data_IF_997369624184
#
_entry.id   IF_997369624184
#
_cell.length_a   1.000
_cell.length_b   1.000
_cell.length_c   1.000
_cell.angle_alpha   90.00
_cell.angle_beta   90.00
_cell.angle_gamma   90.00
#
_symmetry.space_group_name_H-M   'P 1'
#
loop_
_entity.id
_entity.type
_entity.pdbx_description
1 polymer ?
#
# COMPACT_ATOMS: atom_id res chain seq x y z
N UNK A 1 -4.67 11.77 1.47
CA UNK A 1 -3.23 11.93 1.19
C UNK A 1 -2.32 11.04 -0.32
N UNK A 2 -1.64 11.04 -0.36
CA UNK A 2 -1.25 10.84 -1.79
C UNK A 2 0.41 9.87 -1.28
N UNK A 3 0.25 8.40 -1.54
CA UNK A 3 1.38 7.89 -1.06
C UNK A 3 2.50 7.15 -3.00
N UNK A 4 2.74 7.00 -3.06
CA UNK A 4 3.88 6.48 -4.08
C UNK A 4 4.98 5.40 -3.27
N UNK A 5 5.34 4.53 -4.75
CA UNK A 5 5.86 3.50 -4.31
C UNK A 5 6.41 2.63 -5.59
N UNK A 6 7.50 2.23 -5.81
CA UNK A 6 7.92 1.71 -7.12
C UNK A 6 7.02 0.74 -7.20
N UNK A 7 6.40 -0.14 -6.69
CA UNK A 7 4.94 -0.76 -7.16
C UNK A 7 3.76 -1.17 -6.21
N UNK A 8 2.79 -0.81 -6.52
CA UNK A 8 1.70 -1.39 -5.57
C UNK A 8 1.12 -2.62 -6.43
N UNK A 9 0.42 -3.40 -5.48
CA UNK A 9 0.22 -5.09 -5.69
C UNK A 9 -1.50 -4.46 -5.00
N UNK A 10 -2.55 -4.91 -5.43
CA UNK A 10 -3.67 -4.70 -4.88
C UNK A 10 -4.90 -6.35 -5.11
N UNK A 11 -3.95 -7.48 -4.29
CA UNK A 11 -4.48 -8.62 -4.34
C UNK A 11 -4.65 -9.52 -5.80
N UNK A 12 -4.09 -9.25 -6.91
CA UNK A 12 -4.16 -9.98 -7.93
C UNK A 12 -3.05 -9.68 -9.05
N UNK A 13 -2.76 -10.32 -9.93
CA UNK A 13 -1.66 -10.12 -11.18
C UNK A 13 -0.11 -9.53 -10.81
N UNK A 14 0.25 -9.17 -11.57
CA UNK A 14 1.62 -8.48 -11.19
C UNK A 14 1.13 -6.59 -10.01
N UNK A 15 2.48 -6.64 -9.69
CA UNK A 15 2.82 -5.22 -8.92
C UNK A 15 3.06 -4.64 -10.36
N UNK A 16 2.55 -3.10 -10.01
CA UNK A 16 2.86 -1.91 -11.17
C UNK A 16 2.86 -1.11 -10.50
N UNK A 17 3.72 -0.01 -11.28
CA UNK A 17 3.90 1.41 -10.56
C UNK A 17 2.83 2.17 -10.73
N UNK A 18 2.58 3.15 -9.33
CA UNK A 18 1.23 3.84 -9.25
C UNK A 18 1.53 4.83 -7.82
N UNK A 19 0.23 5.35 -7.81
CA UNK A 19 -0.04 5.96 -6.30
C UNK A 19 -1.37 5.76 -5.63
N UNK A 20 -1.54 5.63 -4.80
CA UNK A 20 -2.62 5.39 -3.87
C UNK A 20 -2.89 7.08 -3.02
N UNK A 21 -4.02 6.73 -3.24
CA UNK A 21 -5.09 8.09 -2.77
C UNK A 21 -5.53 7.80 -1.66
N UNK A 22 -5.39 8.20 -0.35
CA UNK A 22 -6.17 7.88 0.95
C UNK A 22 -6.50 9.45 1.30
N UNK A 23 -8.18 9.27 1.93
CA UNK A 23 -8.81 10.19 2.44
C UNK A 23 -10.09 9.44 3.57
N UNK A 24 -10.07 10.01 4.32
CA UNK A 24 -10.49 9.53 5.79
C UNK A 24 -10.39 8.33 5.95
N UNK A 25 -9.43 7.88 6.34
CA UNK A 25 -8.71 6.42 6.73
C UNK A 25 -8.78 5.39 5.54
N UNK A 26 -9.61 5.64 4.22
CA UNK A 26 -10.06 5.04 3.30
C UNK A 26 -8.74 5.46 2.08
N UNK A 27 -8.69 4.17 1.06
CA UNK A 27 -8.43 3.90 -0.13
C UNK A 27 -9.23 4.84 -0.72
N UNK A 28 -9.44 5.89 -1.41
CA UNK A 28 -10.54 6.31 -2.51
C UNK A 28 -10.29 5.67 -3.85
N UNK A 29 -8.71 5.63 -4.07
CA UNK A 29 -8.59 4.99 -5.74
C UNK A 29 -6.67 4.91 -5.92
N UNK A 30 -6.59 4.34 -6.97
CA UNK A 30 -5.25 3.79 -7.21
C UNK A 30 -5.16 5.05 -8.28
N UNK A 31 -4.37 5.59 -8.71
CA UNK A 31 -3.79 6.29 -10.03
C UNK A 31 -2.82 5.88 -10.55
N UNK A 32 -2.15 6.57 -12.01
CA UNK A 32 -0.97 6.03 -12.53
C UNK A 32 0.14 7.01 -11.64
N UNK A 33 1.48 7.13 -11.77
CA UNK A 33 2.45 7.57 -11.06
C UNK A 33 1.98 8.96 -11.20
N UNK A 34 2.81 9.65 -10.08
CA UNK A 34 2.55 10.83 -10.22
C UNK A 34 2.94 11.38 -8.87
N UNK A 35 2.82 12.47 -8.85
CA UNK A 35 2.94 13.75 -7.31
C UNK A 35 2.70 12.74 -6.45
N UNK A 36 3.30 13.28 -5.04
CA UNK A 36 2.54 11.95 -4.00
C UNK A 36 3.36 13.01 -2.84
N UNK A 37 2.52 13.34 -1.72
CA UNK A 37 2.89 13.38 -0.18
C UNK A 37 3.78 12.87 0.39
N UNK A 38 3.80 11.44 0.16
CA UNK A 38 4.87 10.54 0.40
C UNK A 38 5.15 9.62 -0.31
N UNK A 39 6.77 9.54 -0.69
CA UNK A 39 7.29 8.37 -1.75
C UNK A 39 8.43 7.50 -0.91
N UNK A 40 7.66 5.99 -1.10
CA UNK A 40 7.91 4.84 -0.70
C UNK A 40 8.94 4.75 -1.33
N UNK A 41 9.66 5.18 -2.26
CA UNK A 41 10.80 4.81 -3.17
C UNK A 41 10.74 3.23 -3.75
N UNK A 42 11.49 2.44 -3.48
CA UNK A 42 11.84 1.08 -4.50
C UNK A 42 10.77 0.22 -3.33
N UNK A 43 10.07 0.31 -2.74
CA UNK A 43 9.50 0.19 -2.06
C UNK A 43 8.34 -0.79 -2.79
N UNK A 44 7.69 -2.26 -2.53
CA UNK A 44 6.15 -2.79 -2.99
C UNK A 44 5.14 -2.27 -1.65
N UNK A 45 4.03 -1.73 -2.22
CA UNK A 45 3.21 -1.44 -1.44
C UNK A 45 2.04 -2.57 -1.85
N UNK A 46 1.78 -3.09 -0.61
CA UNK A 46 0.90 -4.56 -0.61
C UNK A 46 -0.59 -4.12 0.31
N UNK A 47 -1.48 -4.45 0.93
CA UNK A 47 -2.25 -4.74 1.66
C UNK A 47 -1.95 -5.33 2.80
N UNK A 48 -1.84 -4.93 4.25
CA UNK A 48 -1.26 -5.55 5.48
C UNK A 48 -1.60 -6.55 5.28
N UNK A 49 -0.70 -7.44 5.97
CA UNK A 49 -1.21 -8.72 6.30
C UNK A 49 -2.01 -9.48 7.24
N UNK A 50 -3.46 -10.25 6.86
CA UNK A 50 -3.88 -10.48 8.10
C UNK A 50 -3.45 -11.58 9.01
N UNK A 51 -3.28 -11.31 9.89
CA UNK A 51 -2.57 -12.52 10.65
C UNK A 51 -3.97 -13.19 11.21
N UNK A 52 -4.64 -14.59 10.86
CA UNK A 52 -5.26 -14.85 11.04
C UNK A 52 -5.52 -15.61 12.29
N UNK A 53 -4.39 -16.21 13.33
CA UNK A 53 -4.11 -17.12 14.31
C UNK A 53 -2.45 -16.49 14.98
N UNK A 54 -2.68 -15.81 16.31
CA UNK A 54 -1.67 -15.63 16.77
C UNK A 54 -1.99 -16.21 18.22
N UNK A 55 -0.53 -17.05 18.77
CA UNK A 55 -0.17 -17.14 19.93
C UNK A 55 0.68 -15.72 20.49
N UNK A 56 0.01 -14.87 21.60
CA UNK A 56 1.00 -13.93 21.79
C UNK A 56 1.37 -14.35 23.46
N UNK A 57 2.75 -14.82 23.05
CA UNK A 57 3.72 -14.91 24.33
C UNK A 57 4.59 -13.23 24.53
N UNK A 58 3.60 -12.96 25.18
CA UNK A 58 4.25 -11.44 25.44
C UNK A 58 4.88 -12.03 26.92
N UNK A 59 6.36 -12.17 26.74
CA UNK A 59 6.98 -12.25 28.15
C UNK A 59 7.18 -10.66 28.84
#
# INVERSE_FOLDING_TARGET
MRISARAIWNGSGTPEAGCICIRDGRIEQILPPGPADLDLRDAVLCAGFVNSHLHLDLS
#
